data_IF_176894300092
#
_entry.id   IF_176894300092
#
_cell.length_a   1.000
_cell.length_b   1.000
_cell.length_c   1.000
_cell.angle_alpha   90.00
_cell.angle_beta   90.00
_cell.angle_gamma   90.00
#
_symmetry.space_group_name_H-M   'P 1'
#
loop_
_entity.id
_entity.type
_entity.pdbx_description
1 polymer ?
#
# COMPACT_ATOMS: atom_id res chain seq x y z
N UNK A 1 0.13 -26.38 21.13
CA UNK A 1 0.01 -25.72 19.88
C UNK A 1 1.06 -25.10 19.31
N UNK A 2 0.25 -25.58 17.93
CA UNK A 2 1.89 -25.09 16.90
C UNK A 2 2.00 -23.66 16.95
N UNK A 3 3.38 -23.10 16.44
CA UNK A 3 3.52 -21.34 16.60
C UNK A 3 4.14 -21.72 15.29
N UNK A 4 2.88 -20.18 14.28
CA UNK A 4 3.62 -19.42 13.30
C UNK A 4 4.18 -18.49 13.46
N UNK A 5 5.20 -18.32 12.37
CA UNK A 5 5.77 -17.02 12.29
C UNK A 5 5.60 -16.34 10.83
N UNK A 6 5.41 -14.92 10.81
CA UNK A 6 4.96 -14.49 9.57
C UNK A 6 5.50 -13.45 9.21
N UNK A 7 6.50 -13.63 8.12
CA UNK A 7 6.99 -12.24 7.20
C UNK A 7 6.42 -11.46 6.53
N UNK A 8 6.13 -9.84 6.44
CA UNK A 8 5.45 -9.39 5.46
C UNK A 8 6.43 -8.59 4.81
N UNK A 9 6.06 -9.10 3.40
CA UNK A 9 6.97 -7.64 2.31
C UNK A 9 5.63 -7.64 1.35
N UNK A 10 6.25 -6.27 0.78
CA UNK A 10 5.19 -5.41 0.02
C UNK A 10 4.48 -3.81 0.45
N UNK A 11 2.95 -3.63 0.07
CA UNK A 11 2.13 -3.05 0.21
C UNK A 11 1.54 -2.72 1.64
N UNK A 12 0.61 -1.94 1.64
CA UNK A 12 -0.54 -2.16 3.00
C UNK A 12 -1.60 -3.27 2.72
N UNK A 13 -1.55 -3.60 1.70
CA UNK A 13 -2.65 -4.57 1.32
C UNK A 13 -2.04 -6.06 1.98
N UNK A 14 -0.75 -6.32 1.45
CA UNK A 14 -0.36 -7.86 2.31
C UNK A 14 -0.26 -7.44 4.19
N UNK A 15 0.07 -6.71 4.19
CA UNK A 15 -0.25 -6.13 6.02
C UNK A 15 -1.42 -6.43 6.19
N UNK A 16 -2.85 -6.02 5.62
CA UNK A 16 -4.06 -6.57 5.67
C UNK A 16 -4.31 -7.86 5.87
N UNK A 17 -3.60 -8.50 4.69
CA UNK A 17 -3.52 -9.53 3.71
C UNK A 17 -3.02 -10.89 5.27
N UNK A 18 -2.03 -10.82 5.92
CA UNK A 18 -1.22 -10.67 7.06
C UNK A 18 -2.01 -11.09 8.50
N UNK A 19 -2.72 -10.08 8.50
CA UNK A 19 -4.15 -9.96 9.69
C UNK A 19 -5.13 -11.22 9.79
N UNK A 20 -5.98 -11.03 8.09
CA UNK A 20 -6.44 -12.06 7.91
C UNK A 20 -5.69 -13.38 8.29
N UNK A 21 -5.05 -13.74 7.75
CA UNK A 21 -3.97 -15.17 7.66
C UNK A 21 -3.83 -15.47 8.85
N UNK A 22 -3.52 -14.81 9.87
CA UNK A 22 -2.95 -15.06 11.69
C UNK A 22 -4.90 -15.21 11.96
N UNK A 23 -5.66 -14.85 11.63
CA UNK A 23 -7.07 -14.82 11.93
C UNK A 23 -7.39 -16.50 11.63
N UNK A 24 -7.20 -16.46 10.74
CA UNK A 24 -7.59 -18.05 10.12
C UNK A 24 -6.83 -18.98 10.67
N UNK A 25 -5.53 -18.67 10.88
CA UNK A 25 -4.91 -19.94 11.69
C UNK A 25 -4.99 -19.68 13.35
N UNK A 26 -5.02 -18.92 13.50
CA UNK A 26 -5.49 -18.55 15.10
C UNK A 26 -7.17 -19.62 15.36
N UNK A 27 -8.25 -19.11 14.51
CA UNK A 27 -9.12 -20.62 14.77
C UNK A 27 -8.94 -21.88 14.33
N UNK A 28 -7.97 -21.90 13.28
CA UNK A 28 -7.45 -23.17 13.53
C UNK A 28 -5.82 -23.54 14.46
N UNK A 29 -5.90 -23.15 15.21
CA UNK A 29 -5.14 -23.42 16.68
C UNK A 29 -3.70 -23.45 16.86
N UNK A 30 -3.23 -22.14 16.04
CA UNK A 30 -1.98 -22.34 15.76
C UNK A 30 -1.71 -20.97 16.63
N UNK A 31 -0.52 -20.35 17.67
CA UNK A 31 -0.05 -19.58 17.76
C UNK A 31 0.77 -18.68 16.75
N UNK A 32 0.51 -17.10 17.70
CA UNK A 32 1.45 -16.50 16.76
C UNK A 32 2.86 -16.44 17.35
N UNK A 33 3.99 -16.24 16.78
CA UNK A 33 5.12 -16.02 17.46
C UNK A 33 6.51 -14.85 16.51
N UNK A 34 6.88 -14.34 17.31
CA UNK A 34 8.24 -13.37 16.66
C UNK A 34 9.27 -14.01 16.80
N UNK A 35 9.67 -14.84 17.22
CA UNK A 35 10.69 -15.72 16.94
C UNK A 35 10.52 -16.80 15.96
N UNK A 36 11.78 -16.74 15.09
CA UNK A 36 11.52 -17.81 13.56
C UNK A 36 12.18 -18.91 14.44
N UNK A 37 12.50 -19.02 15.41
CA UNK A 37 13.62 -20.14 16.35
C UNK A 37 12.49 -21.38 17.11
N UNK A 38 11.35 -20.41 17.29
CA UNK A 38 10.27 -21.38 17.43
C UNK A 38 8.95 -21.83 16.50
N UNK A 39 9.06 -21.04 15.79
CA UNK A 39 8.34 -21.46 14.83
C UNK A 39 8.00 -22.82 14.07
N UNK A 40 7.12 -23.39 13.84
CA UNK A 40 6.24 -24.90 13.81
C UNK A 40 6.02 -24.64 12.14
N UNK A 41 5.81 -23.68 11.82
CA UNK A 41 5.59 -22.67 10.21
C UNK A 41 6.09 -21.21 9.87
N UNK A 42 6.80 -21.39 8.97
CA UNK A 42 6.84 -20.52 8.66
C UNK A 42 7.04 -19.55 7.37
N UNK A 43 6.18 -18.65 7.33
CA UNK A 43 5.44 -17.89 6.10
C UNK A 43 6.17 -16.67 5.65
N UNK A 44 6.40 -16.61 4.74
CA UNK A 44 6.15 -15.05 4.11
C UNK A 44 4.94 -14.78 3.24
N UNK A 45 4.20 -13.80 3.29
CA UNK A 45 3.59 -12.90 2.52
C UNK A 45 4.47 -11.89 1.80
N UNK A 46 3.79 -11.89 0.39
CA UNK A 46 4.80 -11.58 -0.48
C UNK A 46 4.11 -11.01 -1.88
N UNK A 47 4.80 -9.40 -2.07
CA UNK A 47 5.01 -8.56 -3.02
C UNK A 47 5.07 -9.38 -4.61
N UNK A 48 4.58 -9.04 -5.95
CA UNK A 48 4.73 -9.02 -7.15
C UNK A 48 5.11 -7.95 -7.91
N UNK A 49 5.14 -6.23 -7.18
CA UNK A 49 5.28 -5.05 -8.17
C UNK A 49 6.32 -4.73 -8.22
N UNK A 50 7.67 -5.49 -7.74
CA UNK A 50 8.94 -4.59 -7.65
C UNK A 50 9.94 -5.67 -8.06
N UNK A 51 10.85 -5.93 -8.70
CA UNK A 51 11.77 -6.77 -8.93
C UNK A 51 13.19 -7.22 -7.62
N UNK A 52 13.41 -5.92 -6.92
CA UNK A 52 14.34 -6.15 -5.78
C UNK A 52 13.58 -6.65 -4.95
N UNK A 53 12.05 -6.53 -4.45
CA UNK A 53 11.68 -7.35 -3.76
C UNK A 53 11.67 -8.93 -3.63
N UNK A 54 11.74 -9.15 -4.42
CA UNK A 54 11.42 -10.30 -5.05
C UNK A 54 12.61 -11.22 -4.53
N UNK A 55 13.75 -10.81 -5.26
CA UNK A 55 15.04 -11.22 -5.04
C UNK A 55 15.62 -10.94 -3.59
N UNK A 56 14.66 -10.56 -3.06
CA UNK A 56 15.13 -10.67 -1.36
C UNK A 56 14.60 -11.79 -1.00
N UNK A 57 13.19 -11.77 -1.59
CA UNK A 57 12.72 -12.85 -0.86
C UNK A 57 13.33 -14.12 -1.43
N UNK A 58 13.59 -14.63 -2.47
CA UNK A 58 14.53 -15.66 -2.42
C UNK A 58 15.58 -15.95 -1.78
N UNK A 59 16.35 -14.79 -1.70
CA UNK A 59 17.29 -14.79 -0.38
C UNK A 59 16.60 -15.54 1.05
N UNK A 60 15.59 -14.75 1.48
CA UNK A 60 14.91 -14.98 2.77
C UNK A 60 14.07 -16.91 2.56
N UNK A 61 13.89 -16.94 1.50
CA UNK A 61 13.26 -18.35 1.16
C UNK A 61 15.06 -19.57 1.80
N UNK A 62 16.36 -19.29 1.48
CA UNK A 62 17.02 -19.80 1.50
C UNK A 62 17.28 -19.50 2.93
N UNK A 63 17.08 -18.79 3.76
CA UNK A 63 16.85 -18.89 5.28
C UNK A 63 16.06 -19.33 6.22
N UNK A 64 14.48 -19.85 5.57
CA UNK A 64 13.42 -20.52 5.73
C UNK A 64 13.77 -21.92 5.50
N UNK A 65 14.27 -22.09 4.83
CA UNK A 65 14.82 -23.26 4.84
C UNK A 65 16.12 -24.44 5.18
N UNK A 66 16.72 -23.09 5.98
CA UNK A 66 17.71 -23.49 6.63
C UNK A 66 16.68 -23.71 7.83
N UNK A 67 16.34 -23.16 8.42
CA UNK A 67 15.30 -23.57 9.63
C UNK A 67 14.99 -25.07 9.35
N UNK A 68 14.18 -25.42 8.23
CA UNK A 68 13.54 -26.69 8.06
C UNK A 68 14.40 -27.63 8.01
N UNK A 69 15.77 -27.89 7.08
CA UNK A 69 16.74 -28.76 7.78
C UNK A 69 17.28 -28.74 8.90
N UNK A 70 17.20 -28.08 9.40
CA UNK A 70 17.97 -28.14 10.80
C UNK A 70 16.67 -28.41 12.06
N UNK A 71 15.46 -28.44 11.96
CA UNK A 71 14.23 -28.64 12.64
C UNK A 71 13.42 -29.75 11.61
N UNK A 72 13.64 -30.90 11.78
CA UNK A 72 12.84 -31.52 11.28
C UNK A 72 11.03 -31.53 11.89
N UNK A 73 10.18 -31.48 10.74
CA UNK A 73 8.81 -31.32 10.86
C UNK A 73 8.47 -29.46 11.12
N UNK A 74 9.46 -28.63 10.84
CA UNK A 74 8.85 -27.10 10.10
C UNK A 74 8.78 -26.83 9.03
N UNK A 75 7.27 -26.54 8.75
CA UNK A 75 6.82 -26.07 7.52
C UNK A 75 7.29 -24.53 6.93
N UNK A 76 7.46 -24.41 5.69
CA UNK A 76 7.75 -23.24 4.67
C UNK A 76 6.38 -22.86 4.02
N UNK A 77 6.37 -21.56 4.03
CA UNK A 77 5.33 -21.43 3.21
C UNK A 77 5.11 -19.87 2.35
N UNK A 78 4.74 -19.94 1.12
CA UNK A 78 4.80 -18.28 0.15
C UNK A 78 3.27 -17.76 -0.17
N UNK A 79 3.04 -16.63 0.22
CA UNK A 79 1.94 -16.55 0.51
C UNK A 79 1.55 -14.83 -0.30
N UNK A 80 0.68 -14.78 -1.02
CA UNK A 80 0.33 -13.82 -1.51
C UNK A 80 0.50 -13.58 -3.07
N UNK A 81 1.05 -12.24 -3.43
CA UNK A 81 1.08 -12.09 -4.71
C UNK A 81 2.07 -12.59 -5.35
N UNK A 82 3.54 -13.19 -4.65
CA UNK A 82 4.45 -13.67 -5.46
C UNK A 82 4.04 -14.76 -5.44
N UNK A 83 3.52 -15.96 -4.66
CA UNK A 83 3.22 -17.24 -4.88
C UNK A 83 2.04 -17.50 -6.13
N UNK A 84 1.12 -16.02 -6.19
CA UNK A 84 -0.25 -16.21 -7.62
C UNK A 84 0.97 -16.74 -8.42
N UNK A 85 1.80 -15.99 -8.75
CA UNK A 85 2.51 -15.35 -9.96
C UNK A 85 3.48 -16.32 -10.38
N UNK A 86 4.11 -17.04 -9.31
CA UNK A 86 5.24 -18.18 -9.65
C UNK A 86 4.85 -19.28 -8.96
N UNK A 87 3.43 -19.78 -8.76
CA UNK A 87 2.58 -21.10 -8.79
C UNK A 87 4.04 -22.16 -8.28
N UNK A 88 3.79 -23.08 -9.24
CA UNK A 88 4.38 -24.83 -9.01
C UNK A 88 5.49 -24.24 -9.05
N UNK A 89 6.57 -23.30 -9.86
CA UNK A 89 8.27 -23.01 -9.79
C UNK A 89 8.77 -22.69 -8.40
N UNK A 90 7.64 -22.09 -7.32
CA UNK A 90 8.49 -21.93 -5.92
C UNK A 90 8.46 -23.58 -5.06
N UNK A 91 6.76 -24.69 -5.57
CA UNK A 91 6.97 -25.90 -4.89
C UNK A 91 8.65 -26.91 -5.45
N UNK A 92 8.70 -26.51 -7.21
CA UNK A 92 9.65 -27.37 -7.44
C UNK A 92 11.14 -27.01 -7.70
N UNK A 93 11.31 -25.50 -7.09
CA UNK A 93 12.47 -25.46 -5.72
C UNK A 93 12.65 -26.69 -4.88
N UNK A 94 12.13 -26.81 -4.31
CA UNK A 94 12.31 -28.08 -3.15
C UNK A 94 12.39 -26.94 -2.19
N UNK A 95 12.17 -26.13 -1.90
CA UNK A 95 12.97 -24.90 -0.52
C UNK A 95 11.67 -24.43 0.17
N UNK A 96 10.56 -24.98 -0.74
CA UNK A 96 8.99 -24.44 0.02
C UNK A 96 8.18 -25.38 0.17
N UNK A 97 7.05 -25.61 1.23
CA UNK A 97 6.68 -26.78 1.20
C UNK A 97 4.76 -26.20 0.79
N UNK A 98 4.30 -25.11 1.01
CA UNK A 98 3.32 -24.36 0.70
C UNK A 98 3.04 -23.20 0.08
N UNK A 99 2.47 -22.93 -1.11
CA UNK A 99 2.14 -21.87 -2.01
C UNK A 99 0.87 -21.56 -1.70
N UNK A 100 0.55 -20.46 -1.58
CA UNK A 100 -0.78 -19.94 -1.21
C UNK A 100 -0.94 -18.73 -1.88
N UNK A 101 -1.67 -18.41 -2.97
CA UNK A 101 -2.70 -17.34 -3.74
C UNK A 101 -3.14 -16.45 -2.65
N UNK A 102 -3.15 -14.81 -3.15
CA UNK A 102 -4.50 -14.00 -2.25
C UNK A 102 -5.84 -14.46 -2.21
N UNK A 103 -6.06 -15.23 -2.68
CA UNK A 103 -7.74 -15.71 -2.34
C UNK A 103 -7.46 -16.93 -1.92
N UNK A 104 -6.64 -18.00 -1.59
CA UNK A 104 -6.63 -18.89 -1.26
C UNK A 104 -6.36 -19.42 0.23
N UNK A 105 -6.60 -18.27 1.42
CA UNK A 105 -5.92 -17.84 2.82
C UNK A 105 -6.93 -18.89 3.53
N UNK A 106 -8.20 -19.18 3.23
CA UNK A 106 -9.00 -19.86 4.08
C UNK A 106 -8.71 -21.77 3.75
N UNK A 107 -8.00 -21.47 3.02
CA UNK A 107 -7.43 -23.33 3.11
C UNK A 107 -5.98 -23.52 3.41
N UNK A 108 -5.17 -22.57 4.00
CA UNK A 108 -4.17 -22.56 4.55
C UNK A 108 -3.83 -23.76 5.77
N UNK A 109 -5.03 -23.42 6.65
CA UNK A 109 -4.90 -24.42 7.91
C UNK A 109 -4.64 -26.43 6.99
N UNK A 110 -5.57 -26.79 5.97
CA UNK A 110 -5.60 -27.92 5.26
C UNK A 110 -4.41 -28.20 4.84
N UNK A 111 -3.58 -26.87 4.18
CA UNK A 111 -2.53 -27.17 3.02
C UNK A 111 -1.02 -27.33 4.54
N UNK A 112 -1.10 -26.27 5.60
CA UNK A 112 -0.31 -26.86 6.84
C UNK A 112 -0.28 -28.13 7.09
N UNK A 113 -1.60 -28.82 7.10
CA UNK A 113 -1.52 -30.09 7.81
C UNK A 113 -1.27 -31.25 6.43
N UNK A 114 -1.64 -31.18 5.61
CA UNK A 114 -0.83 -32.17 4.48
C UNK A 114 0.67 -31.83 4.40
N UNK A 115 1.36 -30.43 4.45
CA UNK A 115 2.58 -30.40 4.43
C UNK A 115 3.25 -31.06 5.66
N UNK A 116 3.06 -31.00 7.03
CA UNK A 116 3.23 -31.57 8.05
C UNK A 116 3.27 -32.97 7.59
N UNK A 117 2.67 -33.84 6.89
CA UNK A 117 2.64 -34.94 6.69
C UNK A 117 3.93 -35.15 5.72
N UNK A 118 4.83 -34.23 4.99
CA UNK A 118 5.53 -34.35 4.11
C UNK A 118 4.98 -34.11 2.71
N UNK A 119 3.90 -33.79 2.18
CA UNK A 119 2.84 -33.50 1.14
C UNK A 119 2.93 -32.19 0.65
N UNK A 120 4.06 -31.63 -0.33
CA UNK A 120 3.56 -30.21 -0.76
C UNK A 120 2.44 -30.01 -1.18
N UNK A 121 2.40 -28.57 -0.89
CA UNK A 121 0.45 -27.82 -0.77
C UNK A 121 0.54 -26.71 -1.85
N UNK A 122 -0.39 -26.36 -3.14
CA UNK A 122 -0.57 -25.56 -3.83
C UNK A 122 -1.98 -24.78 -3.94
N UNK A 123 -2.41 -23.71 -3.56
CA UNK A 123 -3.57 -23.25 -3.67
C UNK A 123 -3.10 -21.70 -4.18
N UNK A 124 -3.43 -21.16 -5.75
CA UNK A 124 -3.35 -20.38 -6.16
C UNK A 124 -4.68 -19.89 -7.05
N UNK A 125 -5.62 -20.56 -6.69
CA UNK A 125 -6.94 -20.25 -7.84
C UNK A 125 -7.51 -19.09 -6.75
N UNK A 126 -7.34 -18.31 -8.72
CA UNK A 126 -8.38 -16.28 -7.76
C UNK A 126 -9.89 -16.82 -8.20
N UNK A 127 -9.91 -16.06 -6.84
CA UNK A 127 -11.62 -16.19 -7.00
C UNK A 127 -12.09 -14.73 -7.06
N UNK A 128 -13.95 -15.12 -7.75
CA UNK A 128 -14.76 -14.10 -7.86
C UNK A 128 -15.63 -13.07 -7.16
N UNK A 129 -15.35 -14.07 -5.86
CA UNK A 129 -16.38 -13.58 -4.73
C UNK A 129 -15.59 -12.85 -3.54
N UNK A 130 -14.49 -13.70 -3.31
CA UNK A 130 -13.59 -13.59 -2.16
C UNK A 130 -13.30 -12.19 -1.41
N UNK A 131 -13.64 -12.12 -0.66
CA UNK A 131 -13.17 -10.37 0.09
C UNK A 131 -12.94 -10.36 1.44
N UNK A 132 -12.86 -11.77 1.91
CA UNK A 132 -12.45 -12.15 3.54
C UNK A 132 -13.42 -11.15 4.52
N UNK A 133 -14.32 -10.67 3.86
CA UNK A 133 -15.19 -9.24 4.71
C UNK A 133 -15.99 -10.19 6.08
N UNK A 134 -16.28 -11.47 6.00
CA UNK A 134 -16.78 -12.28 7.17
C UNK A 134 -15.36 -12.30 8.35
N UNK A 135 -14.20 -12.15 8.31
CA UNK A 135 -13.25 -12.34 8.70
C UNK A 135 -12.97 -11.31 9.52
N UNK A 136 -12.52 -11.04 11.05
CA UNK A 136 -12.56 -10.35 11.59
C UNK A 136 -10.96 -10.51 11.91
N UNK A 137 -10.03 -9.33 11.65
CA UNK A 137 -8.10 -9.72 11.74
C UNK A 137 -8.13 -9.49 12.90
N UNK A 138 -6.99 -10.22 12.78
CA UNK A 138 -5.58 -10.00 14.22
C UNK A 138 -5.30 -9.16 14.13
N UNK A 139 -4.94 -7.96 14.32
CA UNK A 139 -4.35 -6.84 14.00
C UNK A 139 -2.56 -6.92 14.62
N UNK A 140 -1.77 -7.25 13.43
CA UNK A 140 0.16 -6.81 13.65
C UNK A 140 0.37 -5.74 14.07
N UNK A 141 -0.42 -4.67 13.96
CA UNK A 141 0.67 -3.54 13.97
C UNK A 141 1.23 -3.24 15.37
N UNK A 142 2.24 -2.86 15.49
CA UNK A 142 2.64 -2.86 16.81
C UNK A 142 2.53 -1.52 18.08
N UNK A 143 2.12 -0.63 17.41
CA UNK A 143 1.81 0.65 17.77
C UNK A 143 0.47 0.17 18.54
N UNK A 144 -0.21 -0.08 17.93
CA UNK A 144 -1.77 0.21 18.18
C UNK A 144 -2.70 1.67 17.41
N UNK A 145 -1.95 2.25 16.80
CA UNK A 145 -2.10 3.69 16.46
C UNK A 145 -3.48 3.73 14.90
N UNK A 146 -2.98 2.88 14.18
CA UNK A 146 -3.08 2.55 12.58
C UNK A 146 -3.60 1.42 12.50
N UNK A 147 -4.92 1.49 11.80
CA UNK A 147 -5.41 0.16 11.27
C UNK A 147 -5.69 -0.01 9.73
N UNK A 148 -5.37 -1.05 9.09
CA UNK A 148 -5.76 -1.22 7.70
C UNK A 148 -7.09 -2.14 7.52
N UNK A 149 -7.89 -0.87 6.62
CA UNK A 149 -9.40 -2.12 6.39
C UNK A 149 -9.02 -2.52 5.07
N UNK A 150 -9.40 -2.92 4.14
CA UNK A 150 -9.43 -3.63 3.46
C UNK A 150 -10.98 -3.38 2.84
N UNK A 151 -11.17 -2.68 1.67
CA UNK A 151 -12.78 -2.40 1.26
C UNK A 151 -12.99 -3.42 -0.05
N UNK A 152 -12.02 -3.38 -0.63
CA UNK A 152 -11.78 -4.39 -2.24
C UNK A 152 -10.80 -5.38 -2.25
N UNK A 153 -10.77 -5.77 -3.79
CA UNK A 153 -9.94 -6.94 -4.16
C UNK A 153 -9.86 -7.29 -5.53
N UNK A 154 -8.69 -6.94 -6.02
CA UNK A 154 -8.30 -6.96 -7.68
C UNK A 154 -8.63 -5.73 -8.09
N UNK A 155 -8.51 -5.61 -9.12
CA UNK A 155 -8.17 -4.12 -10.21
C UNK A 155 -9.09 -4.46 -11.24
N UNK A 156 -9.98 -4.04 -12.04
CA UNK A 156 -10.42 -4.17 -13.82
C UNK A 156 -9.60 -3.18 -14.54
N UNK A 157 -8.68 -2.55 -13.80
CA UNK A 157 -7.82 -1.63 -14.98
C UNK A 157 -7.30 -2.37 -15.52
N UNK A 158 -6.79 -2.10 -17.07
CA UNK A 158 -5.64 -3.42 -17.61
C UNK A 158 -4.44 -2.50 -18.16
N UNK A 159 -4.28 -1.76 -17.30
CA UNK A 159 -2.92 -0.97 -17.08
C UNK A 159 -1.52 -2.41 -17.84
N UNK A 160 -0.82 -1.58 -18.86
CA UNK A 160 0.02 -2.45 -19.96
C UNK A 160 1.06 -3.11 -18.82
N UNK A 161 1.73 -2.30 -18.27
CA UNK A 161 2.76 -2.41 -17.21
C UNK A 161 2.27 -3.43 -16.03
N UNK A 162 1.25 -3.70 -15.59
CA UNK A 162 0.60 -4.03 -13.90
C UNK A 162 0.47 -5.56 -14.57
N UNK A 163 0.97 -6.19 -12.96
CA UNK A 163 0.49 -7.35 -12.87
C UNK A 163 -0.89 -7.43 -11.79
N UNK A 164 -1.79 -6.43 -11.20
CA UNK A 164 -2.35 -6.61 -10.25
C UNK A 164 -3.52 -7.22 -10.56
N UNK A 165 -4.12 -7.53 -12.09
CA UNK A 165 -5.21 -8.21 -12.61
C UNK A 165 -4.95 -9.62 -12.34
N UNK A 166 -3.45 -10.12 -12.89
CA UNK A 166 -2.95 -11.38 -12.92
C UNK A 166 -2.61 -11.83 -11.54
N UNK A 167 -2.45 -11.22 -10.84
CA UNK A 167 -2.07 -11.76 -8.87
C UNK A 167 -3.33 -11.54 -7.59
N UNK A 168 -4.46 -10.39 -8.49
CA UNK A 168 -4.97 -10.29 -7.58
C UNK A 168 -6.65 -10.61 -8.42
N UNK A 169 -6.68 -10.91 -9.40
CA UNK A 169 -8.14 -11.07 -10.12
C UNK A 169 -9.23 -9.98 -10.42
N UNK A 170 -9.96 -10.23 -10.95
CA UNK A 170 -10.96 -8.99 -10.79
C UNK A 170 -11.24 -8.45 -9.93
N UNK A 171 -11.74 -7.17 -9.69
CA UNK A 171 -12.04 -6.01 -8.95
C UNK A 171 -13.38 -6.70 -8.22
N UNK A 172 -13.49 -6.64 -6.89
CA UNK A 172 -14.19 -7.33 -6.15
C UNK A 172 -14.72 -6.47 -5.05
N UNK A 173 -15.46 -5.72 -4.74
CA UNK A 173 -16.15 -4.67 -3.61
C UNK A 173 -17.16 -5.53 -1.66
N UNK A 174 -16.14 -5.02 -1.18
CA UNK A 174 -16.76 -5.82 -0.47
C UNK A 174 -17.94 -5.13 0.49
N UNK A 175 -18.89 -5.60 1.13
CA UNK A 175 -19.92 -4.89 1.98
C UNK A 175 -19.52 -4.33 3.06
N UNK A 176 -20.52 -3.21 2.74
CA UNK A 176 -20.27 -1.77 3.09
C UNK A 176 -20.55 -1.57 4.70
N UNK A 177 -21.75 -3.09 5.03
CA UNK A 177 -22.04 -3.08 6.57
C UNK A 177 -20.09 -3.55 7.40
N UNK A 178 -20.23 -4.37 6.65
CA UNK A 178 -18.53 -5.15 7.43
C UNK A 178 -17.44 -3.92 7.51
N UNK A 179 -17.33 -3.27 6.53
CA UNK A 179 -16.56 -2.30 6.67
C UNK A 179 -16.62 -1.24 7.59
N UNK A 180 -17.49 -0.81 8.09
CA UNK A 180 -18.31 0.62 9.07
C UNK A 180 -18.14 -0.27 10.39
N UNK A 181 -18.63 -1.64 10.45
CA UNK A 181 -18.24 -2.49 11.64
C UNK A 181 -16.91 -2.33 11.78
N UNK A 182 -15.68 -3.15 10.88
CA UNK A 182 -15.10 -3.06 11.38
C UNK A 182 -13.85 -1.78 11.35
N UNK A 183 -14.21 -0.56 10.82
CA UNK A 183 -14.01 0.86 11.09
C UNK A 183 -14.31 0.76 12.98
N UNK A 184 -15.96 0.64 13.20
CA UNK A 184 -16.27 1.12 14.90
C UNK A 184 -15.58 -0.24 15.57
N UNK A 185 -15.11 -1.08 15.49
CA UNK A 185 -13.98 -2.36 16.17
C UNK A 185 -12.91 -1.74 16.20
N UNK A 186 -12.64 -0.75 15.13
CA UNK A 186 -11.27 -0.12 15.16
C UNK A 186 -11.40 1.06 16.72
N UNK A 187 -12.45 1.24 16.32
CA UNK A 187 -12.09 2.67 17.14
C UNK A 187 -12.48 2.14 18.97
N UNK A 188 -13.57 1.38 18.88
CA UNK A 188 -13.51 0.29 20.43
C UNK A 188 -11.92 0.10 20.59
N UNK A 189 -11.61 -0.70 19.92
CA UNK A 189 -10.03 -1.03 20.29
C UNK A 189 -9.17 0.06 20.55
N UNK A 190 -9.34 1.25 20.46
CA UNK A 190 -8.32 2.17 21.07
C UNK A 190 -7.31 2.84 19.74
N UNK A 191 -7.56 2.54 18.71
CA UNK A 191 -7.23 2.81 17.33
C UNK A 191 -7.89 4.18 16.92
N UNK A 192 -6.27 5.26 16.83
CA UNK A 192 -6.91 6.65 15.95
C UNK A 192 -6.97 6.94 14.67
N UNK A 193 -6.61 6.24 13.43
CA UNK A 193 -6.30 6.34 12.72
C UNK A 193 -6.77 4.86 11.54
N UNK A 194 -7.69 4.71 10.62
CA UNK A 194 -7.77 4.20 9.64
C UNK A 194 -7.76 4.42 8.57
N UNK A 195 -6.90 3.20 7.31
CA UNK A 195 -6.89 3.44 6.07
C UNK A 195 -7.34 2.66 5.40
N UNK A 196 -8.56 2.83 4.49
CA UNK A 196 -9.14 2.11 3.48
C UNK A 196 -8.63 1.94 2.73
N UNK A 197 -8.06 0.65 2.57
CA UNK A 197 -7.67 0.20 1.08
C UNK A 197 -7.88 -0.98 0.12
N UNK A 198 -7.34 -0.65 -1.33
CA UNK A 198 -7.90 -1.28 -2.16
C UNK A 198 -7.02 -1.28 -3.75
N UNK A 199 -7.20 -1.84 -4.97
CA UNK A 199 -6.06 -1.67 -6.06
C UNK A 199 -6.49 -0.67 -6.40
N UNK A 200 -7.32 0.24 -6.43
CA UNK A 200 -8.54 1.09 -7.12
C UNK A 200 -9.98 1.20 -6.04
N UNK A 201 -9.61 2.28 -5.08
CA UNK A 201 -10.59 2.20 -3.94
C UNK A 201 -11.70 3.46 -4.96
N UNK A 202 -11.23 4.13 -5.79
CA UNK A 202 -12.45 4.81 -6.21
C UNK A 202 -13.21 4.27 -7.32
N UNK A 203 -12.84 2.73 -7.39
CA UNK A 203 -14.11 2.13 -8.09
C UNK A 203 -14.81 1.40 -7.38
N UNK A 204 -14.82 1.20 -6.16
CA UNK A 204 -15.26 0.82 -5.24
C UNK A 204 -17.11 0.77 -5.12
N UNK A 205 -17.51 -0.71 -5.42
CA UNK A 205 -19.13 -0.34 -5.41
C UNK A 205 -19.77 -1.19 -4.94
N UNK A 206 -20.63 -1.89 -3.69
CA UNK A 206 -21.59 -2.55 -3.26
C UNK A 206 -22.52 -2.34 -3.26
N UNK A 207 -23.81 -2.72 -4.25
CA UNK A 207 -25.51 -2.45 -4.30
C UNK A 207 -24.92 -0.81 -4.82
N UNK A 208 -25.65 -0.18 -4.12
CA UNK A 208 -25.80 1.25 -4.64
C UNK A 208 -24.80 2.56 -3.94
N UNK A 209 -24.05 1.69 -2.96
CA UNK A 209 -23.30 2.29 -2.21
C UNK A 209 -21.89 2.10 -3.37
N UNK A 210 -21.26 3.81 -3.56
CA UNK A 210 -20.07 3.91 -4.39
C UNK A 210 -18.68 4.22 -3.15
N UNK A 211 -17.83 4.79 -3.72
CA UNK A 211 -16.82 4.88 -2.78
C UNK A 211 -17.26 6.43 -2.20
N UNK A 212 -17.65 7.49 -2.45
CA UNK A 212 -18.13 8.49 -1.87
C UNK A 212 -19.14 8.42 -0.77
N UNK A 213 -20.28 7.52 -0.65
CA UNK A 213 -20.84 7.16 -0.26
C UNK A 213 -20.42 6.42 1.26
N UNK A 214 -19.35 5.15 0.77
CA UNK A 214 -18.97 4.71 1.61
C UNK A 214 -17.78 5.62 2.77
N UNK A 215 -16.99 6.19 2.31
CA UNK A 215 -16.27 7.24 2.88
C UNK A 215 -16.89 7.84 4.00
N UNK A 216 -18.05 8.12 3.21
CA UNK A 216 -18.91 9.51 4.21
C UNK A 216 -19.69 8.49 5.27
N UNK A 217 -20.10 7.21 5.16
CA UNK A 217 -20.34 6.23 5.95
C UNK A 217 -19.80 6.34 7.57
N UNK A 218 -18.07 5.83 7.14
CA UNK A 218 -17.21 4.91 7.44
C UNK A 218 -17.06 6.65 8.18
N UNK A 219 -16.85 7.90 8.26
CA UNK A 219 -16.88 8.70 8.84
C UNK A 219 -17.59 9.30 9.45
N UNK A 220 -18.82 9.73 9.56
CA UNK A 220 -19.88 9.68 10.33
C UNK A 220 -19.94 8.77 11.22
N UNK A 221 -19.49 7.00 11.19
CA UNK A 221 -19.41 5.91 12.17
C UNK A 221 -18.50 6.32 12.86
N UNK A 222 -17.12 6.92 12.68
CA UNK A 222 -16.06 6.87 13.75
C UNK A 222 -15.75 8.24 13.97
N UNK A 223 -16.39 9.65 13.97
CA UNK A 223 -15.51 10.84 14.03
C UNK A 223 -14.52 11.14 14.90
N UNK A 224 -14.33 10.07 15.66
CA UNK A 224 -13.28 10.33 17.24
C UNK A 224 -11.73 9.76 15.86
N UNK A 225 -12.07 9.27 14.79
CA UNK A 225 -10.28 8.54 13.88
C UNK A 225 -10.31 9.58 12.82
N UNK A 226 -9.11 9.19 12.51
CA UNK A 226 -8.83 9.53 11.01
C UNK A 226 -8.62 8.95 10.34
N UNK A 227 -9.46 9.16 8.88
CA UNK A 227 -10.01 8.33 8.37
C UNK A 227 -9.27 8.67 6.77
N UNK A 228 -8.13 7.50 6.40
CA UNK A 228 -7.39 7.86 5.42
C UNK A 228 -7.91 6.84 4.17
N UNK A 229 -7.39 7.14 2.85
CA UNK A 229 -7.63 5.84 1.46
C UNK A 229 -6.11 5.96 0.98
N UNK A 230 -5.77 5.10 0.20
CA UNK A 230 -5.34 4.84 -0.54
C UNK A 230 -5.39 4.53 -1.96
N UNK A 231 -4.41 4.61 -3.05
CA UNK A 231 -4.94 3.79 -4.53
C UNK A 231 -6.04 4.93 -5.23
N UNK A 232 -6.16 5.62 -5.22
CA UNK A 232 -6.94 6.53 -6.11
C UNK A 232 -6.73 6.48 -7.98
N UNK A 233 -7.23 6.73 -8.54
CA UNK A 233 -7.13 6.68 -10.07
C UNK A 233 -7.62 7.92 -10.40
N UNK A 234 -6.61 9.11 -11.11
CA UNK A 234 -6.99 10.23 -11.80
C UNK A 234 -8.07 9.94 -12.87
N UNK A 235 -8.77 8.84 -13.39
CA UNK A 235 -9.75 8.85 -13.72
C UNK A 235 -11.27 8.44 -13.18
N UNK A 236 -10.57 7.70 -12.11
CA UNK A 236 -12.25 6.92 -11.33
C UNK A 236 -12.50 8.11 -10.11
N UNK A 237 -11.77 8.43 -9.31
CA UNK A 237 -12.06 9.90 -8.21
C UNK A 237 -13.31 11.04 -8.71
N UNK A 238 -14.34 10.80 -8.09
CA UNK A 238 -14.51 11.67 -8.49
C UNK A 238 -15.21 12.56 -7.76
N UNK A 239 -15.78 13.65 -8.28
CA UNK A 239 -16.11 14.58 -7.70
C UNK A 239 -17.56 14.75 -6.39
N UNK A 240 -17.81 13.87 -6.00
CA UNK A 240 -18.72 13.60 -4.68
C UNK A 240 -17.68 13.17 -3.75
N UNK A 241 -16.29 12.49 -4.17
CA UNK A 241 -15.42 11.74 -3.20
C UNK A 241 -14.55 13.15 -2.98
N UNK A 242 -14.54 14.09 -3.45
CA UNK A 242 -14.00 15.60 -2.93
C UNK A 242 -15.00 16.45 -2.22
N UNK A 243 -15.85 16.10 -2.39
CA UNK A 243 -17.15 16.96 -1.65
C UNK A 243 -16.73 16.25 -0.32
N UNK A 244 -17.09 15.04 -0.30
CA UNK A 244 -17.20 14.25 0.86
C UNK A 244 -15.89 14.47 1.76
N UNK A 245 -14.97 14.37 0.97
CA UNK A 245 -13.43 14.56 1.94
C UNK A 245 -13.54 16.31 2.50
N UNK A 246 -14.55 16.89 1.98
CA UNK A 246 -14.18 18.50 1.73
C UNK A 246 -14.89 18.59 3.44
N UNK A 247 -16.37 17.75 3.55
CA UNK A 247 -17.23 18.02 4.33
C UNK A 247 -16.93 17.48 5.72
N UNK A 248 -16.14 16.69 5.79
CA UNK A 248 -15.45 15.71 7.17
C UNK A 248 -14.20 16.07 7.51
N UNK A 249 -14.14 16.74 8.97
CA UNK A 249 -12.64 17.02 9.30
C UNK A 249 -11.94 15.41 9.57
N UNK A 250 -12.83 14.47 9.75
CA UNK A 250 -11.96 13.29 9.97
C UNK A 250 -11.30 12.96 9.08
N UNK A 251 -11.39 13.08 7.83
CA UNK A 251 -10.83 12.42 6.42
C UNK A 251 -9.67 13.59 6.59
N UNK A 252 -8.65 12.68 6.04
CA UNK A 252 -7.05 13.29 5.99
C UNK A 252 -6.91 14.02 4.69
N UNK A 253 -6.73 15.57 4.74
CA UNK A 253 -6.02 15.92 3.34
C UNK A 253 -5.28 15.72 2.85
N UNK A 254 -4.93 14.25 2.07
CA UNK A 254 -3.92 13.65 1.86
C UNK A 254 -5.08 12.81 0.42
N UNK A 255 -4.35 13.13 -0.71
CA UNK A 255 -4.90 12.32 -2.34
C UNK A 255 -3.42 11.49 -2.63
N UNK A 256 -3.54 10.02 -3.00
CA UNK A 256 -2.29 9.39 -3.52
C UNK A 256 -3.35 9.22 -4.95
N UNK A 257 -2.74 10.40 -6.22
CA UNK A 257 -2.63 10.08 -7.53
C UNK A 257 -2.13 10.02 -8.36
N UNK A 258 -2.16 8.63 -8.59
CA UNK A 258 -0.88 8.31 -9.72
C UNK A 258 -1.01 8.20 -10.65
N UNK A 259 -0.04 9.12 -11.35
CA UNK A 259 0.03 10.20 -12.78
C UNK A 259 1.02 8.61 -13.66
N UNK A 260 1.68 8.18 -13.38
CA UNK A 260 2.43 7.23 -14.14
C UNK A 260 3.80 7.68 -15.28
N UNK A 261 3.17 8.63 -16.11
CA UNK A 261 3.69 9.44 -17.23
C UNK A 261 2.77 10.59 -17.30
N UNK A 262 3.12 11.84 -17.83
CA UNK A 262 2.63 13.04 -18.23
C UNK A 262 2.30 13.08 -20.10
N UNK A 263 2.97 12.22 -20.64
CA UNK A 263 2.90 12.23 -22.61
C UNK A 263 1.49 11.58 -22.18
N UNK A 264 0.57 12.23 -23.18
CA UNK A 264 -0.61 11.64 -23.55
C UNK A 264 -0.42 10.10 -24.67
N UNK A 265 0.79 10.37 -24.93
CA UNK A 265 1.12 9.12 -25.74
C UNK A 265 1.71 7.90 -25.12
N UNK A 266 2.11 8.37 -24.05
CA UNK A 266 2.46 7.13 -22.96
C UNK A 266 1.23 6.77 -22.42
N UNK A 267 0.53 7.41 -21.62
CA UNK A 267 -0.45 7.55 -21.31
C UNK A 267 -1.63 6.42 -21.41
N UNK A 268 -1.53 6.45 -23.60
CA UNK A 268 -2.02 5.24 -24.27
C UNK A 268 -1.88 4.07 -24.28
N UNK A 269 -0.08 4.13 -23.98
CA UNK A 269 0.52 3.04 -24.22
C UNK A 269 0.42 2.09 -23.02
N UNK A 270 0.27 2.64 -22.31
CA UNK A 270 0.13 2.89 -20.43
C UNK A 270 -1.32 1.58 -20.28
N UNK A 271 -2.17 2.18 -21.55
CA UNK A 271 -3.72 2.16 -20.82
C UNK A 271 -3.77 2.70 -20.01
N UNK A 272 -3.77 4.15 -19.53
CA UNK A 272 -4.57 4.77 -18.67
C UNK A 272 -5.07 5.76 -19.42
N UNK A 273 -7.20 6.19 -18.82
CA UNK A 273 -7.89 6.66 -19.86
C UNK A 273 -7.93 7.94 -19.19
N UNK A 274 -7.02 8.50 -19.33
CA UNK A 274 -7.08 9.73 -18.95
C UNK A 274 -5.76 10.60 -20.02
N UNK A 275 -6.01 11.81 -20.10
CA UNK A 275 -4.76 12.61 -20.60
C UNK A 275 -4.22 13.58 -19.60
N UNK A 276 -2.95 14.29 -20.14
CA UNK A 276 -2.42 15.32 -19.11
C UNK A 276 -3.41 16.07 -18.96
N UNK A 277 -3.98 17.00 -19.43
CA UNK A 277 -5.15 17.89 -19.31
C UNK A 277 -6.07 17.52 -18.43
N UNK A 278 -6.91 16.38 -18.46
CA UNK A 278 -7.63 15.92 -17.73
C UNK A 278 -6.99 15.64 -16.01
N UNK A 279 -5.91 14.87 -16.24
CA UNK A 279 -4.94 14.85 -14.74
C UNK A 279 -4.64 16.48 -14.35
N UNK A 280 -4.81 17.32 -14.93
CA UNK A 280 -4.52 19.02 -14.39
C UNK A 280 -5.87 19.70 -14.07
N UNK A 281 -6.82 19.23 -14.56
CA UNK A 281 -8.54 19.45 -14.31
C UNK A 281 -8.48 19.02 -13.11
N UNK A 282 -8.37 17.59 -12.86
CA UNK A 282 -8.65 17.03 -11.52
C UNK A 282 -7.60 17.70 -10.40
N UNK A 283 -5.97 17.83 -10.31
CA UNK A 283 -5.66 18.87 -9.41
C UNK A 283 -6.21 20.05 -9.27
N UNK A 284 -6.73 20.50 -10.41
CA UNK A 284 -7.34 22.22 -10.19
C UNK A 284 -8.53 22.12 -9.21
N UNK A 285 -9.36 20.85 -9.52
CA UNK A 285 -10.36 20.67 -8.66
C UNK A 285 -10.12 20.40 -7.37
N UNK A 286 -9.38 19.72 -7.03
CA UNK A 286 -8.58 19.21 -5.40
C UNK A 286 -8.50 20.56 -4.84
N UNK A 287 -7.82 21.22 -5.46
CA UNK A 287 -7.03 22.60 -5.15
C UNK A 287 -7.99 23.45 -4.72
N UNK A 288 -8.86 23.63 -5.69
CA UNK A 288 -10.33 24.56 -5.00
C UNK A 288 -11.13 24.60 -3.97
N UNK A 289 -11.09 22.75 -3.95
CA UNK A 289 -12.22 22.26 -2.93
C UNK A 289 -11.68 22.22 -1.72
N UNK A 290 -9.80 22.22 -1.22
CA UNK A 290 -9.27 21.66 -0.77
C UNK A 290 -7.95 22.36 -0.80
N UNK A 291 -7.52 23.81 -0.53
CA UNK A 291 -6.54 24.18 -0.31
C UNK A 291 -5.23 23.80 -0.34
N UNK A 292 -5.35 23.35 0.90
CA UNK A 292 -4.23 22.25 2.20
C UNK A 292 -4.00 20.97 1.83
N UNK A 293 -4.90 20.19 0.67
CA UNK A 293 -4.75 18.89 0.26
C UNK A 293 -3.42 18.65 -0.04
N UNK A 294 -2.49 17.43 0.42
CA UNK A 294 -1.57 17.38 -0.06
C UNK A 294 -1.49 15.77 -1.09
N UNK A 295 -0.96 16.36 -2.29
CA UNK A 295 -1.02 14.95 -3.49
C UNK A 295 0.26 14.36 -3.75
N UNK A 296 -0.09 13.20 -3.69
CA UNK A 296 1.30 12.52 -3.81
C UNK A 296 0.63 11.49 -5.30
N UNK A 297 2.21 11.08 -5.82
CA UNK A 297 1.69 10.15 -7.10
C UNK A 297 2.82 9.25 -7.33
N UNK A 298 2.37 8.77 -7.92
CA UNK A 298 3.67 7.50 -9.05
C UNK A 298 4.14 7.83 -9.98
N UNK A 299 4.98 7.44 -10.24
CA UNK A 299 5.98 7.63 -12.00
C UNK A 299 6.98 6.69 -12.00
N UNK A 300 6.94 6.28 -13.07
CA UNK A 300 7.38 5.12 -13.94
C UNK A 300 8.36 5.84 -15.44
N UNK A 301 9.86 6.16 -14.86
CA UNK A 301 10.88 6.35 -15.78
C UNK A 301 11.21 5.36 -17.06
N UNK A 302 11.46 5.76 -18.10
CA UNK A 302 12.00 4.91 -19.10
C UNK A 302 10.70 3.74 -19.47
N UNK A 303 9.81 3.85 -19.11
CA UNK A 303 8.81 3.36 -20.17
C UNK A 303 8.73 2.21 -21.62
N UNK A 304 8.66 1.82 -22.40
CA UNK A 304 8.65 0.92 -23.63
C UNK A 304 8.72 2.36 -24.59
N UNK A 305 9.44 2.48 -25.30
CA UNK A 305 9.56 3.69 -26.40
C UNK A 305 9.24 5.46 -26.06
N UNK A 306 9.93 5.43 -24.21
CA UNK A 306 9.66 6.37 -23.96
C UNK A 306 10.60 7.32 -24.59
N UNK A 307 10.11 8.72 -25.44
CA UNK A 307 11.78 9.88 -26.11
C UNK A 307 11.64 10.49 -24.85
N UNK A 308 12.71 11.42 -25.48
CA UNK A 308 13.10 12.80 -24.01
C UNK A 308 12.09 13.70 -24.27
N UNK A 309 11.46 13.72 -25.10
CA UNK A 309 10.01 14.64 -25.34
C UNK A 309 9.06 14.37 -24.16
N UNK A 310 8.57 12.91 -24.18
CA UNK A 310 7.78 12.73 -23.00
C UNK A 310 8.46 12.67 -21.63
N UNK A 311 9.84 12.51 -21.25
CA UNK A 311 10.25 12.59 -20.07
C UNK A 311 10.36 14.09 -19.74
N UNK A 312 9.96 14.62 -20.72
CA UNK A 312 10.60 16.52 -20.40
C UNK A 312 8.64 16.92 -19.92
N UNK A 313 7.83 16.71 -20.71
CA UNK A 313 6.69 16.27 -20.06
C UNK A 313 6.04 15.92 -18.65
N UNK A 314 6.74 14.80 -18.80
CA UNK A 314 6.66 14.41 -17.33
C UNK A 314 7.34 15.26 -16.00
N UNK A 315 8.40 15.82 -16.32
CA UNK A 315 8.88 16.77 -15.65
C UNK A 315 8.49 18.40 -15.48
N UNK A 316 7.83 18.38 -16.63
CA UNK A 316 7.01 19.59 -16.66
C UNK A 316 5.27 19.73 -15.66
N UNK A 317 5.35 18.67 -15.93
CA UNK A 317 3.78 18.04 -15.06
C UNK A 317 4.34 18.20 -13.49
N UNK A 318 5.22 17.72 -13.47
CA UNK A 318 5.95 17.75 -12.04
C UNK A 318 6.18 19.15 -11.37
N UNK A 319 6.82 20.68 -12.20
CA UNK A 319 6.92 21.44 -11.76
C UNK A 319 5.26 22.24 -11.76
N UNK A 320 4.34 21.92 -12.49
CA UNK A 320 2.99 22.15 -12.89
C UNK A 320 2.47 22.16 -11.10
N UNK A 321 2.06 21.04 -11.14
CA UNK A 321 1.55 20.46 -10.11
C UNK A 321 1.59 20.28 -8.55
N UNK A 322 3.38 20.26 -8.52
CA UNK A 322 4.22 20.67 -7.32
C UNK A 322 3.91 19.79 -6.20
N UNK A 323 3.59 18.15 -6.62
CA UNK A 323 3.34 17.42 -5.62
C UNK A 323 4.47 17.48 -4.45
N UNK A 324 3.62 16.77 -3.08
CA UNK A 324 4.17 17.18 -1.67
C UNK A 324 4.89 15.54 -1.25
N UNK A 325 4.79 14.46 -2.44
CA UNK A 325 5.58 13.38 -2.42
C UNK A 325 5.53 12.46 -3.79
N UNK A 326 6.27 11.91 -3.96
CA UNK A 326 6.15 10.97 -5.40
C UNK A 326 6.94 9.94 -5.20
N UNK A 327 6.38 8.68 -5.84
CA UNK A 327 7.36 7.14 -5.49
C UNK A 327 7.77 7.02 -6.97
N UNK A 328 8.77 6.93 -7.09
CA UNK A 328 9.49 7.33 -8.60
C UNK A 328 10.25 5.85 -9.01
N UNK A 329 9.72 5.02 -10.02
CA UNK A 329 10.10 4.17 -10.16
C UNK A 329 10.58 4.08 -12.07
N UNK A 330 12.28 3.10 -12.35
CA UNK A 330 12.54 2.65 -13.42
C UNK A 330 11.30 1.69 -13.99
N UNK A 331 10.90 1.92 -15.44
CA UNK A 331 10.05 0.51 -15.76
C UNK A 331 11.09 -0.68 -15.47
N UNK A 332 10.43 -2.04 -15.02
CA UNK A 332 10.94 -3.27 -15.37
C UNK A 332 9.50 -4.19 -15.51
N UNK A 333 9.95 -4.82 -16.67
CA UNK A 333 9.17 -5.88 -17.52
C UNK A 333 8.63 -6.55 -16.43
N UNK A 334 7.82 -6.80 -16.27
CA UNK A 334 6.66 -7.98 -15.91
C UNK A 334 6.51 -9.11 -16.77
N UNK A 335 6.89 -10.42 -16.62
CA UNK A 335 6.64 -11.61 -17.36
C UNK A 335 5.16 -11.51 -17.16
N UNK A 336 4.65 -11.90 -18.17
CA UNK A 336 3.00 -12.15 -18.40
C UNK A 336 2.36 -11.26 -18.46
N UNK A 337 2.41 -9.70 -18.41
CA UNK A 337 1.69 -7.79 -18.69
C UNK A 337 1.78 -8.07 -20.09
N UNK A 338 0.74 -7.06 -20.35
CA UNK A 338 0.59 -6.79 -21.78
C UNK A 338 1.87 -5.77 -22.51
N UNK A 339 2.39 -5.51 -21.58
CA UNK A 339 3.59 -4.41 -21.78
C UNK A 339 4.47 -5.73 -22.11
N UNK A 340 5.16 -6.35 -21.83
CA UNK A 340 5.83 -7.40 -21.71
C UNK A 340 5.87 -8.66 -23.20
N UNK A 341 4.44 -8.37 -23.47
CA UNK A 341 3.90 -9.53 -24.79
C UNK A 341 3.91 -8.36 -25.92
N UNK A 342 3.50 -6.92 -26.49
CA UNK A 342 3.41 -6.64 -27.03
C UNK A 342 4.59 -5.10 -27.26
N UNK A 343 5.68 -4.78 -26.49
CA UNK A 343 6.42 -3.75 -26.17
C UNK A 343 7.53 -4.10 -26.39
N UNK A 344 8.43 -4.19 -26.97
CA UNK A 344 9.86 -4.38 -26.48
C UNK A 344 10.54 -3.30 -25.72
N UNK A 345 11.39 -3.53 -24.41
CA UNK A 345 12.14 -3.04 -23.55
C UNK A 345 13.05 -2.06 -24.08
N UNK A 346 12.94 -1.17 -25.17
CA UNK A 346 13.64 -0.27 -25.62
C UNK A 346 14.41 0.39 -25.08
N UNK A 347 14.26 1.17 -23.92
CA UNK A 347 14.98 1.92 -23.49
C UNK A 347 15.99 1.87 -22.94
N UNK A 348 17.53 2.21 -23.11
CA UNK A 348 18.59 1.87 -22.49
C UNK A 348 18.48 2.14 -20.59
N UNK A 349 19.29 0.92 -19.99
CA UNK A 349 19.30 1.21 -18.85
C UNK A 349 19.61 2.42 -18.23
N UNK A 350 20.92 2.50 -18.50
CA UNK A 350 21.57 4.59 -18.29
C UNK A 350 21.25 5.18 -18.53
N UNK A 351 19.64 5.50 -19.86
CA UNK A 351 19.19 6.29 -20.01
C UNK A 351 17.77 6.56 -18.63
N UNK A 352 17.24 4.96 -18.27
CA UNK A 352 16.38 5.10 -17.44
C UNK A 352 16.62 5.89 -16.05
N UNK A 353 17.84 5.22 -16.02
CA UNK A 353 18.43 6.09 -15.00
C UNK A 353 18.67 6.84 -14.50
N UNK A 354 19.50 7.54 -15.33
CA UNK A 354 19.51 9.84 -15.84
C UNK A 354 18.22 10.11 -15.36
N UNK A 355 16.95 9.14 -16.50
CA UNK A 355 16.01 10.27 -16.73
C UNK A 355 15.07 9.98 -14.71
N UNK A 356 15.77 8.89 -14.23
CA UNK A 356 14.80 8.32 -12.48
C UNK A 356 15.68 9.40 -11.90
N UNK A 357 16.90 9.87 -11.89
CA UNK A 357 17.53 10.87 -11.43
C UNK A 357 17.09 12.26 -11.41
N UNK A 358 16.81 12.67 -12.35
CA UNK A 358 16.28 13.85 -12.67
C UNK A 358 14.85 14.22 -12.19
N UNK A 359 13.98 13.05 -12.16
CA UNK A 359 12.82 13.19 -11.73
C UNK A 359 12.81 13.16 -10.29
N UNK A 360 13.77 12.32 -9.36
CA UNK A 360 13.92 12.33 -7.90
C UNK A 360 14.69 13.57 -7.59
N UNK A 361 15.55 14.76 -8.26
CA UNK A 361 16.00 15.24 -8.09
C UNK A 361 14.92 16.49 -8.03
N UNK A 362 13.98 17.08 -8.86
CA UNK A 362 13.03 17.64 -9.28
C UNK A 362 12.15 17.52 -8.08
N UNK A 363 11.91 15.92 -7.76
CA UNK A 363 11.03 15.74 -6.57
C UNK A 363 11.14 16.41 -5.16
N UNK A 364 12.73 16.08 -4.96
CA UNK A 364 13.18 16.61 -3.62
C UNK A 364 13.10 18.12 -3.34
N UNK A 365 13.55 19.11 -4.46
CA UNK A 365 13.22 20.03 -4.29
C UNK A 365 11.94 21.00 -4.39
N UNK A 366 10.58 19.99 -4.68
CA UNK A 366 9.34 20.29 -4.41
C UNK A 366 9.18 20.00 -3.46
N UNK A 367 9.52 18.73 -3.00
CA UNK A 367 9.14 18.47 -1.99
C UNK A 367 9.36 19.41 -0.53
N UNK A 368 10.66 19.74 -0.53
CA UNK A 368 11.30 21.10 0.14
C UNK A 368 10.54 22.41 0.27
N UNK A 369 10.02 22.45 -1.28
CA UNK A 369 9.50 23.76 -1.45
C UNK A 369 8.04 23.95 -0.55
N UNK A 370 7.30 22.40 -0.82
CA UNK A 370 5.97 22.44 -0.09
C UNK A 370 5.83 22.25 1.19
N UNK A 371 7.22 21.96 2.13
CA UNK A 371 7.28 21.47 3.50
C UNK A 371 7.99 23.15 4.48
N UNK A 372 8.64 23.83 3.04
CA UNK A 372 8.97 25.43 3.66
C UNK A 372 7.54 25.97 3.72
N UNK A 373 6.68 26.00 3.06
CA UNK A 373 5.36 26.30 2.88
C UNK A 373 4.62 26.08 4.39
N UNK A 374 5.03 25.13 5.21
CA UNK A 374 4.29 24.38 6.28
C UNK A 374 4.70 25.27 7.68
N UNK A 375 6.14 25.86 7.11
CA UNK A 375 7.07 26.67 8.42
C UNK A 375 6.17 27.89 9.05
N UNK A 376 6.21 27.65 10.04
CA UNK A 376 5.26 28.66 10.85
C UNK A 376 4.15 28.77 11.42
N UNK A 377 3.10 27.24 10.70
CA UNK A 377 1.93 26.74 10.95
C UNK A 377 2.14 26.08 12.07
N UNK A 378 1.10 25.63 12.16
CA UNK A 378 0.24 24.58 13.34
C UNK A 378 -0.12 23.53 13.05
N UNK A 379 0.29 22.37 13.08
CA UNK A 379 -0.53 21.18 12.60
C UNK A 379 -1.05 20.16 13.75
N UNK A 380 -2.17 19.93 13.65
CA UNK A 380 -2.65 18.32 14.60
C UNK A 380 -1.80 17.60 14.73
N UNK A 381 -1.31 16.77 14.95
CA UNK A 381 -0.18 15.66 14.99
C UNK A 381 -0.87 14.35 15.40
N UNK A 382 -0.55 13.33 14.93
CA UNK A 382 -0.80 11.67 15.79
C UNK A 382 0.17 11.25 15.69
N UNK A 383 0.72 11.20 17.07
CA UNK A 383 2.21 10.77 17.67
C UNK A 383 2.05 9.24 16.94
N UNK A 384 3.01 8.73 15.98
CA UNK A 384 3.39 7.10 16.17
C UNK A 384 4.33 6.78 16.91
N UNK A 385 5.08 7.29 17.28
CA UNK A 385 6.25 6.54 18.57
C UNK A 385 7.36 7.27 18.17
N UNK A 386 8.63 6.83 18.80
CA UNK A 386 10.24 7.91 18.84
C UNK A 386 10.66 7.92 17.73
N UNK A 387 11.07 9.26 17.32
CA UNK A 387 12.06 9.31 16.66
C UNK A 387 13.27 8.04 16.15
N UNK A 388 13.39 7.94 15.08
CA UNK A 388 14.45 6.76 14.74
C UNK A 388 15.91 7.80 14.85
N UNK A 389 15.80 8.64 14.83
CA UNK A 389 17.14 9.49 14.90
C UNK A 389 17.90 10.25 16.16
N UNK A 390 16.75 10.15 17.02
CA UNK A 390 16.85 10.56 18.36
C UNK A 390 15.67 10.27 19.16
N UNK A 391 15.79 9.34 20.42
CA UNK A 391 14.89 8.83 21.29
C UNK A 391 14.07 10.34 22.03
N UNK A 392 14.79 11.17 22.25
CA UNK A 392 13.99 12.14 22.96
C UNK A 392 13.23 12.67 22.25
N UNK A 393 12.83 12.50 20.65
CA UNK A 393 12.05 13.16 20.03
C UNK A 393 11.04 12.22 19.80
N UNK A 394 9.85 12.59 19.49
CA UNK A 394 8.16 12.12 18.96
C UNK A 394 8.25 12.14 17.29
N UNK A 395 7.73 11.25 16.90
CA UNK A 395 7.04 11.77 15.27
C UNK A 395 6.09 11.59 15.38
N UNK A 396 5.39 11.59 14.30
CA UNK A 396 3.78 11.34 13.99
C UNK A 396 3.95 11.90 12.47
N UNK A 397 2.05 11.91 11.91
CA UNK A 397 2.05 12.65 10.63
C UNK A 397 1.00 13.32 10.83
N UNK A 398 0.81 14.28 9.91
CA UNK A 398 -0.54 15.23 10.37
C UNK A 398 -1.67 14.77 8.83
N UNK A 399 -2.50 15.55 9.21
CA UNK A 399 -3.71 15.51 7.99
C UNK A 399 -3.23 15.04 6.61
N UNK A 400 -1.88 15.91 6.35
CA UNK A 400 -1.32 15.86 5.02
C UNK A 400 -0.64 14.52 4.72
N UNK A 401 -0.63 13.90 5.73
CA UNK A 401 0.67 12.68 5.80
C UNK A 401 2.24 13.17 6.02
N UNK A 402 2.52 14.57 5.94
CA UNK A 402 3.57 14.78 6.45
C UNK A 402 3.89 14.12 7.60
N UNK A 403 5.17 13.76 7.75
CA UNK A 403 5.95 13.43 8.81
C UNK A 403 6.56 14.53 9.87
N UNK A 404 6.14 14.54 11.04
CA UNK A 404 6.25 15.74 11.93
C UNK A 404 7.16 15.09 12.97
N UNK A 405 8.51 15.97 13.46
CA UNK A 405 9.20 15.23 14.35
C UNK A 405 9.38 16.54 15.39
N UNK A 406 9.25 16.54 16.66
CA UNK A 406 9.70 17.33 18.06
C UNK A 406 10.10 16.75 18.96
N UNK A 407 10.56 17.67 20.10
CA UNK A 407 11.13 17.03 21.05
C UNK A 407 10.18 16.75 22.26
N UNK A 408 9.68 15.68 22.99
CA UNK A 408 9.16 15.21 23.65
C UNK A 408 8.99 13.92 24.17
N UNK A 409 8.83 13.98 25.85
CA UNK A 409 8.85 12.75 26.31
C UNK A 409 7.79 12.15 27.26
N UNK A 410 6.86 13.15 26.87
CA UNK A 410 5.19 13.03 28.18
C UNK A 410 4.46 12.38 26.88
N UNK A 411 4.30 12.79 25.79
CA UNK A 411 3.03 11.72 24.71
C UNK A 411 3.78 10.61 24.30
N UNK A 412 2.55 9.99 24.41
CA UNK A 412 2.64 8.90 23.71
C UNK A 412 1.98 8.02 22.43
N UNK A 413 2.22 7.17 22.07
CA UNK A 413 1.46 6.97 20.54
C UNK A 413 0.10 6.81 20.61
N UNK A 414 -0.41 7.50 19.73
CA UNK A 414 -1.62 7.41 19.96
C UNK A 414 -2.21 8.83 20.28
N UNK A 415 -1.44 9.39 21.03
CA UNK A 415 -2.18 10.82 21.29
C UNK A 415 -2.06 11.63 19.81
N UNK A 416 -2.94 12.57 20.22
CA UNK A 416 -3.10 13.86 19.17
C UNK A 416 -2.52 15.08 19.54
N UNK A 417 -1.49 15.61 19.11
CA UNK A 417 -0.77 16.99 19.38
C UNK A 417 -0.71 17.88 18.59
N UNK A 418 -1.00 19.24 18.98
CA UNK A 418 -0.78 20.33 18.19
C UNK A 418 0.54 20.60 18.18
N UNK A 419 1.57 20.58 16.68
CA UNK A 419 2.67 20.71 16.97
C UNK A 419 3.10 22.30 15.76
N UNK A 420 3.78 22.95 16.03
CA UNK A 420 4.31 24.83 15.36
C UNK A 420 5.22 23.60 14.78
N UNK A 421 5.53 23.90 13.23
CA UNK A 421 6.24 24.02 12.66
C UNK A 421 7.76 25.21 12.49
N UNK A 422 9.22 24.68 13.21
CA UNK A 422 9.82 25.73 13.24
C UNK A 422 11.10 25.84 12.16
N UNK A 423 10.73 24.42 11.47
CA UNK A 423 12.26 24.55 10.30
C UNK A 423 11.69 23.00 9.37
N UNK A 424 12.40 22.75 8.34
CA UNK A 424 11.93 21.63 7.79
C UNK A 424 13.23 20.50 7.27
N UNK A 425 13.15 19.75 6.52
CA UNK A 425 13.90 19.18 5.43
C UNK A 425 12.89 18.50 4.01
N UNK A 426 13.29 18.09 3.35
CA UNK A 426 11.97 17.76 2.15
C UNK A 426 11.34 16.39 2.27
N UNK A 427 11.70 15.86 3.38
CA UNK A 427 11.07 14.73 4.07
C UNK A 427 10.25 14.46 5.08
N UNK A 428 10.87 16.15 6.39
CA UNK A 428 10.07 15.62 7.24
C UNK A 428 10.01 17.32 7.84
N UNK A 429 8.89 17.95 8.54
CA UNK A 429 8.95 18.86 9.21
C UNK A 429 9.30 18.53 10.44
N UNK A 430 9.99 19.91 11.06
CA UNK A 430 10.62 19.85 12.54
C UNK A 430 9.73 20.87 13.28
N UNK A 431 9.34 20.96 14.53
CA UNK A 431 8.81 21.80 15.59
C UNK A 431 9.17 21.54 16.78
N UNK A 432 7.97 22.02 17.84
CA UNK A 432 8.24 21.94 18.87
C UNK A 432 6.42 21.90 19.12
N UNK A 433 5.79 21.64 20.37
CA UNK A 433 4.72 21.52 20.88
C UNK A 433 4.20 23.06 21.29
N UNK A 434 2.79 23.09 20.49
CA UNK A 434 2.64 24.41 20.55
C UNK A 434 1.72 24.95 21.90
#
# INVERSE_FOLDING_TARGET
MKKVYIETYGCQMNVADTEIVFSILTKAGYGRTEDIAEADVILANTCSVRDNAEQRIWGRIEQFNFHRKTRPGVVTGILGCMAERLKEALLESGKVDVVAGPDAYRSLPRLLAAATQGHPQIDVLLSREETYGDIAPVRVDRNGVSAFISIMRGCNNVCSYCVVPYTRGAERSRDWKTIVREACSCAAGGYKEITLLGQNVDSYRYEDIDFARLLALVAEAVPGLRVRFSTSNPQDISDAVLETMAAHDNICRHIHLPVQSSSDRMLEKMRRRYTREGYLERVAKIRALMPDCAISTDVIAGFCSETEEDHRDTLSLFETVGFDAAFMFQYSERPGTLAAKKYPDDVPPEVKTRRLEEIIALQNRLSLESNRRDVGKTFRVLVEGPSKRNPAELCGRNSQNKMCVWPDTEHRPGDLVDVKILNCSQATLLGELA
#
